data_IF_820333844803
#
_entry.id   IF_820333844803
#
_cell.length_a   1.000
_cell.length_b   1.000
_cell.length_c   1.000
_cell.angle_alpha   90.00
_cell.angle_beta   90.00
_cell.angle_gamma   90.00
#
_symmetry.space_group_name_H-M   'P 1'
#
loop_
_entity.id
_entity.type
_entity.pdbx_description
1 polymer ?
#
# COMPACT_ATOMS: atom_id res chain seq x y z
N UNK A 1 -7.91 -13.60 2.95
CA UNK A 1 -6.95 -12.64 3.35
C UNK A 1 -6.75 -12.87 5.31
N UNK A 2 -6.07 -13.37 5.56
CA UNK A 2 -6.38 -13.58 7.05
C UNK A 2 -5.36 -12.79 7.90
N UNK A 3 -5.00 -12.32 9.02
CA UNK A 3 -4.46 -11.77 9.65
C UNK A 3 -2.77 -12.13 9.32
N UNK A 4 -2.56 -13.60 9.23
CA UNK A 4 -2.09 -14.70 9.28
C UNK A 4 -0.71 -14.23 7.69
N UNK A 5 -1.76 -13.76 6.45
CA UNK A 5 -1.26 -13.18 4.95
C UNK A 5 -0.82 -11.74 5.24
N UNK A 6 -0.98 -11.45 6.37
CA UNK A 6 -0.81 -10.01 6.27
C UNK A 6 0.30 -9.86 7.37
N UNK A 7 0.74 -10.48 8.17
CA UNK A 7 1.73 -10.52 8.69
C UNK A 7 3.21 -10.79 8.29
N UNK A 8 2.85 -12.24 7.39
CA UNK A 8 3.58 -12.93 6.39
C UNK A 8 4.32 -12.01 5.28
N UNK A 9 3.99 -10.99 4.67
CA UNK A 9 3.78 -9.65 4.02
C UNK A 9 5.05 -8.71 4.61
N UNK A 10 4.50 -8.77 6.07
CA UNK A 10 4.90 -7.31 6.38
C UNK A 10 6.64 -8.30 7.33
N UNK A 11 6.50 -9.46 7.37
CA UNK A 11 7.92 -9.99 8.15
C UNK A 11 9.15 -10.36 6.67
N UNK A 12 8.84 -10.46 5.58
CA UNK A 12 9.45 -10.83 4.73
C UNK A 12 10.26 -9.36 4.10
N UNK A 13 9.37 -7.92 4.45
CA UNK A 13 10.13 -6.75 4.30
C UNK A 13 10.27 -6.11 5.77
N UNK A 14 10.62 -6.37 6.56
CA UNK A 14 10.50 -5.56 8.30
C UNK A 14 11.09 -5.08 8.20
N UNK A 15 12.24 -4.91 7.72
CA UNK A 15 13.35 -4.08 7.87
C UNK A 15 13.41 -2.65 7.48
N UNK A 16 13.21 -3.16 6.27
CA UNK A 16 12.11 -1.77 4.95
C UNK A 16 11.05 -0.99 5.72
N UNK A 17 10.23 -1.94 6.07
CA UNK A 17 8.80 -1.55 6.61
C UNK A 17 8.65 -0.89 7.97
N UNK A 18 9.71 -1.29 8.59
CA UNK A 18 10.03 -0.65 9.97
C UNK A 18 10.63 1.14 9.50
N UNK A 19 11.80 0.85 8.67
CA UNK A 19 12.41 2.32 8.60
C UNK A 19 11.36 3.18 7.62
N UNK A 20 10.54 2.74 6.71
CA UNK A 20 9.70 3.53 6.30
C UNK A 20 8.65 4.22 7.46
N UNK A 21 8.09 3.48 8.29
CA UNK A 21 7.57 3.82 9.11
C UNK A 21 7.86 4.87 10.52
N UNK A 22 9.16 5.43 10.22
CA UNK A 22 9.92 6.38 10.85
C UNK A 22 10.78 7.53 10.32
N UNK A 23 10.48 7.05 8.63
CA UNK A 23 11.62 7.98 7.75
C UNK A 23 10.62 8.51 6.89
N UNK A 24 9.05 8.75 7.06
CA UNK A 24 7.87 9.18 6.00
C UNK A 24 7.17 9.83 7.21
N UNK A 25 6.45 10.58 6.95
CA UNK A 25 5.17 10.58 7.35
C UNK A 25 3.94 9.70 7.62
N UNK A 26 3.14 9.74 8.80
CA UNK A 26 2.64 8.61 8.91
C UNK A 26 1.46 8.88 8.23
N UNK A 27 0.63 9.74 7.59
CA UNK A 27 -0.05 9.92 6.39
C UNK A 27 -0.16 9.14 5.30
N UNK A 28 1.58 9.44 5.16
CA UNK A 28 2.00 8.92 3.55
C UNK A 28 2.40 7.66 4.12
N UNK A 29 2.75 7.25 4.52
CA UNK A 29 3.40 5.70 4.97
C UNK A 29 1.64 4.99 4.88
N UNK A 30 1.02 5.02 5.46
CA UNK A 30 -0.46 4.47 5.67
C UNK A 30 -1.36 4.58 4.24
N UNK A 31 -0.98 5.61 3.60
CA UNK A 31 -1.32 5.99 2.04
C UNK A 31 -0.63 4.63 1.26
N UNK A 32 0.46 4.37 1.78
CA UNK A 32 1.11 3.74 0.43
C UNK A 32 1.20 2.13 1.18
N UNK A 33 1.52 1.61 2.47
CA UNK A 33 0.62 0.88 3.24
C UNK A 33 -0.89 0.29 1.92
N UNK A 34 -1.78 1.01 2.11
CA UNK A 34 -2.94 0.74 1.48
C UNK A 34 -3.23 0.37 0.33
N UNK A 35 -2.27 1.43 -0.39
CA UNK A 35 -2.70 1.13 -2.04
C UNK A 35 -1.70 -0.17 -2.48
N UNK A 36 -0.38 -0.31 -1.93
CA UNK A 36 0.24 -1.08 -2.18
C UNK A 36 -0.14 -2.59 -1.84
N UNK A 37 -1.17 -2.58 -0.78
CA UNK A 37 -1.77 -3.87 -0.56
C UNK A 37 -2.82 -4.65 -1.59
N UNK A 38 -3.49 -3.20 -2.43
CA UNK A 38 -4.57 -3.70 -3.44
C UNK A 38 -3.63 -3.70 -4.99
N UNK A 39 -2.49 -3.24 -5.41
CA UNK A 39 -1.51 -3.37 -6.11
C UNK A 39 -1.57 -4.78 -6.86
N UNK A 40 -2.37 -5.00 -8.34
CA UNK A 40 -2.06 -6.82 -9.21
C UNK A 40 -2.93 -7.52 -7.99
N UNK A 41 -3.96 -7.12 -7.44
CA UNK A 41 -5.23 -7.46 -6.48
C UNK A 41 -6.66 -7.27 -7.34
N UNK A 42 -7.02 -8.40 -7.33
CA UNK A 42 -8.73 -8.14 -7.80
C UNK A 42 -9.09 -6.43 -7.50
N UNK A 43 -8.76 -5.96 -6.28
CA UNK A 43 -9.40 -4.82 -6.48
C UNK A 43 -8.74 -3.55 -6.97
N UNK A 44 -7.46 -3.72 -7.41
CA UNK A 44 -6.81 -2.90 -7.92
C UNK A 44 -5.70 -3.17 -9.04
N UNK A 45 -6.36 -4.34 -10.03
CA UNK A 45 -5.68 -5.17 -11.06
C UNK A 45 -4.68 -3.89 -12.06
N UNK A 46 -5.35 -2.35 -11.91
CA UNK A 46 -4.49 -1.43 -12.94
C UNK A 46 -5.00 -0.12 -12.05
N UNK A 47 -3.65 0.54 -12.61
CA UNK A 47 -3.40 2.12 -12.02
C UNK A 47 -4.20 2.93 -13.05
N UNK A 48 -4.89 2.79 -14.31
CA UNK A 48 -5.21 3.45 -15.03
C UNK A 48 -6.82 4.07 -14.47
N UNK A 49 -7.68 3.55 -13.65
CA UNK A 49 -9.25 3.32 -13.03
C UNK A 49 -8.14 5.22 -11.80
N UNK A 50 -7.62 4.53 -10.79
CA UNK A 50 -6.75 5.68 -10.01
C UNK A 50 -6.48 6.64 -10.45
N UNK A 51 -5.54 6.51 -11.76
CA UNK A 51 -5.15 7.73 -12.47
C UNK A 51 -6.26 8.66 -13.21
N UNK A 52 -7.39 8.21 -13.75
CA UNK A 52 -8.43 8.55 -14.17
C UNK A 52 -9.30 9.51 -12.82
N UNK A 53 -9.22 8.87 -11.60
CA UNK A 53 -10.08 9.50 -10.33
C UNK A 53 -9.00 10.73 -10.38
N UNK A 54 -7.64 10.63 -9.80
CA UNK A 54 -6.79 11.47 -9.86
C UNK A 54 -6.88 12.94 -10.58
N UNK A 55 -7.48 12.40 -12.30
CA UNK A 55 -7.53 13.41 -12.97
C UNK A 55 -8.74 14.28 -13.19
N UNK A 56 -9.30 13.55 -12.15
CA UNK A 56 -11.05 14.03 -12.50
C UNK A 56 -11.39 15.25 -10.93
N UNK A 57 -10.71 14.26 -9.64
CA UNK A 57 -10.69 15.28 -8.47
C UNK A 57 -9.18 16.57 -8.52
N UNK A 58 -8.40 16.15 -8.78
CA UNK A 58 -7.45 17.43 -8.44
C UNK A 58 -7.56 18.60 -10.03
#
# INVERSE_FOLDING_TARGET
>A
ASSVDAERAFSGGRLQVNHLQHGINSQTFKAQVAVGSWYNTPLMNDLSAVTSIMHTKM
#
